data_IF_089637625734
#
_entry.id   IF_089637625734
#
_cell.length_a   1.000
_cell.length_b   1.000
_cell.length_c   1.000
_cell.angle_alpha   90.00
_cell.angle_beta   90.00
_cell.angle_gamma   90.00
#
_symmetry.space_group_name_H-M   'P 1'
#
loop_
_entity.id
_entity.type
_entity.pdbx_description
1 polymer ?
#
# COMPACT_ATOMS: atom_id res chain seq x y z
N UNK A 1 -3.74 4.76 -33.49
CA UNK A 1 -5.11 5.43 -33.47
C UNK A 1 -5.84 4.64 -32.37
N UNK A 2 -6.43 4.97 -31.84
CA UNK A 2 -7.80 4.08 -30.83
C UNK A 2 -9.13 3.96 -31.20
N UNK A 3 -9.16 2.87 -31.56
CA UNK A 3 -11.02 2.60 -31.67
C UNK A 3 -11.49 1.62 -30.51
N UNK A 4 -12.39 2.41 -30.19
CA UNK A 4 -12.85 1.75 -29.00
C UNK A 4 -14.80 0.94 -29.93
N UNK A 5 -14.78 -0.10 -29.72
CA UNK A 5 -15.68 -0.85 -30.16
C UNK A 5 -17.05 -0.90 -29.23
N UNK A 6 -18.11 -0.37 -29.32
CA UNK A 6 -19.43 -0.15 -28.55
C UNK A 6 -20.09 -1.28 -29.32
N UNK A 7 -20.12 -2.65 -28.27
CA UNK A 7 -20.84 -3.86 -28.47
C UNK A 7 -21.61 -3.57 -26.83
N UNK A 8 -22.55 -2.86 -26.56
CA UNK A 8 -23.54 -3.33 -25.86
C UNK A 8 -24.74 -4.00 -26.13
N UNK A 9 -24.46 -5.33 -25.34
CA UNK A 9 -26.06 -6.38 -25.29
C UNK A 9 -25.98 -6.76 -23.90
N UNK A 10 -27.29 -6.21 -23.35
CA UNK A 10 -27.62 -6.29 -22.77
C UNK A 10 -28.51 -7.26 -22.52
N UNK A 11 -28.08 -8.51 -21.33
CA UNK A 11 -28.98 -9.42 -21.09
C UNK A 11 -28.46 -10.50 -20.02
N UNK A 12 -28.55 -9.80 -18.97
CA UNK A 12 -29.12 -11.47 -17.74
C UNK A 12 -27.86 -12.50 -17.23
N UNK A 13 -27.49 -11.28 -16.59
CA UNK A 13 -26.26 -12.21 -15.29
C UNK A 13 -25.36 -13.48 -15.39
N UNK A 14 -25.39 -14.22 -16.78
CA UNK A 14 -24.41 -14.83 -17.03
C UNK A 14 -23.42 -14.45 -18.09
N UNK A 15 -23.68 -13.28 -18.55
CA UNK A 15 -22.64 -13.11 -19.58
C UNK A 15 -20.73 -12.48 -19.25
N UNK A 16 -21.47 -11.85 -17.81
CA UNK A 16 -20.55 -11.29 -17.20
C UNK A 16 -19.00 -11.89 -16.82
N UNK A 17 -19.28 -13.27 -16.80
CA UNK A 17 -18.30 -14.06 -15.87
C UNK A 17 -17.30 -14.22 -17.26
N UNK A 18 -17.64 -14.53 -18.51
CA UNK A 18 -16.55 -14.91 -19.93
C UNK A 18 -16.14 -12.96 -20.35
N UNK A 19 -16.48 -12.11 -19.96
CA UNK A 19 -15.84 -11.16 -20.69
C UNK A 19 -14.57 -10.81 -20.19
N UNK A 20 -14.03 -10.47 -18.87
CA UNK A 20 -12.73 -10.68 -18.57
C UNK A 20 -12.16 -11.59 -17.70
N UNK A 21 -10.82 -11.97 -17.27
CA UNK A 21 -10.15 -12.90 -16.60
C UNK A 21 -9.86 -12.69 -15.35
N UNK A 22 -10.41 -13.54 -14.44
CA UNK A 22 -10.54 -13.19 -13.09
C UNK A 22 -9.14 -13.09 -12.59
N UNK A 23 -9.05 -12.15 -11.88
CA UNK A 23 -7.71 -11.97 -10.78
C UNK A 23 -7.09 -13.37 -10.07
N UNK A 24 -6.50 -13.86 -10.35
CA UNK A 24 -6.21 -15.04 -9.35
C UNK A 24 -4.49 -15.46 -8.49
N UNK A 25 -4.33 -15.47 -7.48
CA UNK A 25 -3.59 -15.95 -6.41
C UNK A 25 -2.94 -16.84 -6.29
N UNK A 26 -1.29 -17.33 -6.84
CA UNK A 26 -0.91 -18.41 -6.51
C UNK A 26 -0.10 -18.23 -5.09
N UNK A 27 -1.30 -19.14 -4.21
CA UNK A 27 -0.75 -19.16 -2.31
C UNK A 27 0.82 -19.75 -2.31
N UNK A 28 1.35 -19.13 -1.29
CA UNK A 28 2.89 -19.58 -0.99
C UNK A 28 2.63 -21.05 -0.17
N UNK A 29 3.92 -21.33 -0.82
CA UNK A 29 4.05 -23.40 -0.40
C UNK A 29 4.15 -22.67 1.57
N UNK A 30 4.09 -24.16 1.85
CA UNK A 30 3.84 -24.33 3.28
C UNK A 30 5.70 -23.85 3.92
N UNK A 31 6.88 -24.20 2.96
CA UNK A 31 7.34 -23.41 3.09
C UNK A 31 8.27 -22.20 3.14
N UNK A 32 7.46 -21.50 2.41
CA UNK A 32 7.27 -20.09 2.62
C UNK A 32 6.57 -19.97 3.31
N UNK A 33 5.43 -20.13 3.83
CA UNK A 33 5.28 -19.60 5.14
C UNK A 33 5.99 -20.03 6.25
N UNK A 34 6.63 -20.64 6.11
CA UNK A 34 7.58 -21.02 7.78
C UNK A 34 8.75 -20.29 7.46
N UNK A 35 8.98 -19.42 6.27
CA UNK A 35 9.87 -18.46 6.41
C UNK A 35 9.41 -17.33 6.74
N UNK A 36 8.11 -16.81 6.06
CA UNK A 36 7.44 -15.59 6.67
C UNK A 36 7.31 -15.79 8.40
N UNK A 37 7.03 -16.82 8.56
CA UNK A 37 7.19 -16.82 10.24
C UNK A 37 8.19 -16.82 10.98
N UNK A 38 9.48 -17.28 10.47
CA UNK A 38 10.79 -17.03 10.90
C UNK A 38 10.86 -15.38 10.68
N UNK A 39 10.70 -14.98 9.68
CA UNK A 39 11.25 -13.36 9.57
C UNK A 39 10.89 -12.60 10.45
N UNK A 40 9.38 -12.59 10.94
CA UNK A 40 8.05 -12.12 11.46
C UNK A 40 9.17 -12.48 13.38
N UNK A 41 9.48 -13.96 13.78
CA UNK A 41 9.45 -14.08 15.02
C UNK A 41 10.98 -13.69 15.29
N UNK A 42 11.72 -13.23 14.06
CA UNK A 42 13.40 -12.97 14.50
C UNK A 42 13.43 -11.08 14.46
N UNK A 43 12.57 -11.02 13.74
CA UNK A 43 12.02 -9.04 13.89
C UNK A 43 11.62 -9.23 15.26
N UNK A 44 10.57 -9.85 16.12
CA UNK A 44 10.33 -9.53 17.23
C UNK A 44 11.48 -9.79 18.37
N UNK A 45 11.92 -10.96 17.61
CA UNK A 45 13.15 -11.05 18.79
C UNK A 45 14.41 -10.26 18.81
N UNK A 46 14.67 -9.54 17.72
CA UNK A 46 15.28 -8.10 17.64
C UNK A 46 15.03 -7.32 18.45
N UNK A 47 13.21 -6.76 18.06
CA UNK A 47 12.90 -6.00 18.86
C UNK A 47 12.84 -5.63 20.47
N UNK A 48 12.83 -7.14 21.11
CA UNK A 48 12.76 -7.46 21.94
C UNK A 48 14.24 -7.13 22.75
N UNK A 49 15.11 -7.64 22.46
CA UNK A 49 16.67 -7.38 22.25
C UNK A 49 16.81 -5.65 22.24
N UNK A 50 16.44 -5.01 21.65
CA UNK A 50 16.64 -3.62 21.59
C UNK A 50 15.90 -2.84 22.68
N UNK A 51 14.60 -3.67 23.31
CA UNK A 51 13.91 -2.42 24.01
C UNK A 51 13.92 -2.81 25.21
N UNK A 52 14.60 -4.71 25.81
CA UNK A 52 14.04 -4.60 27.28
C UNK A 52 13.11 -4.72 28.05
N UNK A 53 11.85 -5.04 26.32
CA UNK A 53 10.50 -5.15 27.24
C UNK A 53 10.30 -6.61 27.43
N UNK A 54 9.75 -7.30 27.99
CA UNK A 54 9.28 -8.96 28.56
C UNK A 54 8.68 -9.56 27.36
N UNK A 55 9.48 -10.64 26.85
CA UNK A 55 9.22 -10.98 25.99
C UNK A 55 7.31 -11.84 25.37
N UNK A 56 7.03 -11.87 27.00
CA UNK A 56 5.78 -12.44 27.02
C UNK A 56 4.70 -11.30 26.61
N UNK A 57 4.99 -10.13 27.41
CA UNK A 57 4.42 -9.02 27.04
C UNK A 57 4.07 -8.24 24.81
N UNK A 58 5.21 -8.39 24.99
CA UNK A 58 5.93 -8.16 22.90
C UNK A 58 4.80 -9.35 22.49
N UNK A 59 4.81 -10.59 23.04
CA UNK A 59 4.24 -11.04 21.57
C UNK A 59 2.96 -10.93 21.72
N UNK A 60 2.28 -10.61 23.26
CA UNK A 60 0.64 -10.61 23.11
C UNK A 60 0.28 -8.83 22.64
N UNK A 61 1.34 -8.42 22.15
CA UNK A 61 0.86 -6.88 21.73
C UNK A 61 1.22 -6.88 20.58
N UNK A 62 2.37 -7.72 20.12
CA UNK A 62 2.28 -8.01 18.58
C UNK A 62 1.30 -9.15 18.29
N UNK A 63 0.78 -9.53 18.60
CA UNK A 63 -0.18 -10.76 18.30
C UNK A 63 -1.57 -10.24 18.06
N UNK A 64 -1.97 -9.23 19.23
CA UNK A 64 -3.49 -8.18 18.59
C UNK A 64 -2.81 -7.16 17.94
N UNK A 65 -1.51 -6.83 17.90
CA UNK A 65 -1.75 -5.73 16.18
C UNK A 65 -1.75 -6.56 15.12
N UNK A 66 -0.88 -7.47 14.82
CA UNK A 66 -1.19 -8.37 13.77
C UNK A 66 -2.40 -8.69 13.58
N UNK A 67 -3.79 -9.47 14.33
CA UNK A 67 -4.67 -9.45 14.24
C UNK A 67 -5.55 -8.74 13.56
N UNK A 68 -5.30 -7.41 14.39
CA UNK A 68 -6.56 -5.90 14.63
C UNK A 68 -5.96 -5.51 13.52
N UNK A 69 -4.69 -5.43 12.56
CA UNK A 69 -4.33 -5.07 11.67
C UNK A 69 -4.83 -5.83 10.11
N UNK A 70 -4.47 -7.18 10.54
CA UNK A 70 -5.58 -8.16 9.29
C UNK A 70 -7.12 -7.68 9.20
N UNK A 71 -7.80 -7.45 10.31
CA UNK A 71 -9.01 -7.58 10.03
C UNK A 71 -9.57 -5.77 9.72
N UNK A 72 -8.12 -4.72 10.21
CA UNK A 72 -8.32 -3.27 9.77
C UNK A 72 -8.28 -3.62 8.71
N UNK A 73 -7.42 -3.74 7.95
CA UNK A 73 -7.22 -3.98 6.26
C UNK A 73 -7.92 -4.29 5.17
N UNK A 74 -8.63 -5.76 5.67
CA UNK A 74 -9.86 -6.29 5.50
C UNK A 74 -10.89 -5.14 5.51
N UNK A 75 -11.17 -4.49 6.14
CA UNK A 75 -12.71 -3.48 6.48
C UNK A 75 -12.09 -2.26 5.35
N UNK A 76 -10.79 -1.70 5.80
CA UNK A 76 -10.65 -0.49 5.07
C UNK A 76 -10.26 -0.58 3.46
N UNK A 77 -10.15 -1.98 3.11
CA UNK A 77 -9.48 -2.45 1.80
C UNK A 77 -11.38 -2.35 1.06
N UNK A 78 -12.21 -2.86 1.64
CA UNK A 78 -13.60 -2.99 1.30
C UNK A 78 -14.47 -1.48 1.43
N UNK A 79 -13.99 -0.71 2.32
CA UNK A 79 -14.66 0.72 2.60
C UNK A 79 -13.99 1.64 1.25
N UNK A 80 -12.45 1.40 1.27
CA UNK A 80 -11.73 2.20 0.49
C UNK A 80 -12.23 1.84 -0.96
N UNK A 81 -12.21 0.27 -1.73
CA UNK A 81 -13.15 0.26 -2.59
C UNK A 81 -14.02 0.91 -2.97
N UNK A 82 -15.02 0.31 -2.13
CA UNK A 82 -16.73 1.10 -2.45
C UNK A 82 -16.92 2.92 -2.35
N UNK A 83 -16.08 3.21 -1.65
CA UNK A 83 -16.53 4.61 -1.59
C UNK A 83 -15.56 5.45 -2.91
N UNK A 84 -14.31 5.04 -2.21
CA UNK A 84 -13.07 5.71 -2.97
C UNK A 84 -13.52 5.48 -4.45
N UNK A 85 -13.41 4.06 -5.04
CA UNK A 85 -13.17 3.73 -6.58
C UNK A 85 -14.76 4.10 -7.50
N UNK A 86 -15.41 2.89 -6.67
CA UNK A 86 -17.07 3.02 -7.33
C UNK A 86 -17.57 4.09 -7.58
N UNK A 87 -17.62 4.98 -6.30
CA UNK A 87 -18.20 6.21 -6.23
C UNK A 87 -18.04 6.82 -7.42
N UNK A 88 -16.54 7.04 -6.88
CA UNK A 88 -15.87 8.28 -8.20
C UNK A 88 -16.19 7.87 -9.33
N UNK A 89 -15.80 6.71 -9.90
CA UNK A 89 -15.95 6.21 -11.36
C UNK A 89 -17.67 6.34 -11.51
N UNK A 90 -18.83 6.25 -11.12
CA UNK A 90 -19.95 6.80 -11.41
C UNK A 90 -20.15 8.00 -11.18
N UNK A 91 -19.55 8.67 -10.48
CA UNK A 91 -19.74 10.27 -10.33
C UNK A 91 -18.92 11.07 -11.49
N UNK A 92 -17.77 10.48 -12.17
CA UNK A 92 -17.71 11.05 -13.30
C UNK A 92 -18.78 10.79 -14.59
N UNK A 93 -19.46 10.35 -14.43
CA UNK A 93 -20.52 10.50 -15.23
C UNK A 93 -21.83 11.35 -15.12
N UNK A 94 -22.02 11.63 -13.69
CA UNK A 94 -22.84 12.14 -12.74
C UNK A 94 -22.84 13.73 -12.68
N UNK A 95 -21.32 14.02 -12.43
CA UNK A 95 -20.66 15.16 -12.85
C UNK A 95 -21.13 16.24 -11.61
N UNK A 96 -20.80 15.51 -10.29
CA UNK A 96 -21.42 16.17 -8.67
C UNK A 96 -20.69 16.08 -8.07
N UNK A 97 -19.13 16.40 -7.48
CA UNK A 97 -18.15 16.19 -6.66
C UNK A 97 -18.44 17.09 -5.34
N UNK A 98 -18.65 16.81 -4.32
CA UNK A 98 -18.32 17.85 -2.90
C UNK A 98 -17.06 17.80 -2.71
N UNK A 99 -16.82 19.38 -2.08
CA UNK A 99 -15.70 19.73 -1.92
C UNK A 99 -14.47 19.31 -1.55
N UNK A 100 -14.85 18.73 -0.06
CA UNK A 100 -14.44 18.16 1.11
C UNK A 100 -13.69 16.26 0.19
N UNK A 101 -14.54 15.94 -0.74
CA UNK A 101 -14.26 14.38 -1.40
C UNK A 101 -13.00 14.69 -2.35
N UNK A 102 -13.56 16.19 -3.46
CA UNK A 102 -12.29 16.30 -4.37
C UNK A 102 -10.93 16.57 -4.00
N UNK A 103 -10.78 17.44 -3.18
CA UNK A 103 -9.32 17.29 -1.98
C UNK A 103 -9.05 16.10 -1.78
N UNK A 104 -9.66 15.42 -1.14
CA UNK A 104 -9.15 13.95 -0.59
C UNK A 104 -8.72 13.37 -1.39
N UNK A 105 -9.79 13.46 -2.75
CA UNK A 105 -8.90 12.08 -3.76
C UNK A 105 -7.76 12.96 -4.41
N UNK A 106 -7.69 13.79 -4.45
CA UNK A 106 -6.70 14.48 -5.60
C UNK A 106 -5.48 14.33 -4.65
N UNK A 107 -5.64 14.16 -3.63
CA UNK A 107 -4.49 13.47 -2.33
C UNK A 107 -4.18 12.70 -2.18
N UNK A 108 -4.96 11.75 -2.65
CA UNK A 108 -4.71 10.33 -2.65
C UNK A 108 -4.51 9.65 -4.09
N UNK A 109 -4.46 10.98 -4.99
CA UNK A 109 -3.97 10.27 -6.16
C UNK A 109 -5.85 9.51 -7.12
N UNK A 110 -6.80 9.57 -6.43
CA UNK A 110 -7.94 9.10 -7.43
C UNK A 110 -8.71 9.84 -7.91
N UNK A 111 -8.19 11.52 -7.92
CA UNK A 111 -8.84 12.26 -9.31
C UNK A 111 -8.94 11.65 -10.50
N UNK A 112 -10.02 10.69 -11.12
CA UNK A 112 -10.74 10.56 -12.21
C UNK A 112 -10.56 11.45 -13.10
N UNK A 113 -10.35 12.06 -13.66
CA UNK A 113 -10.74 13.12 -14.78
C UNK A 113 -11.50 12.66 -16.10
N UNK A 114 -12.61 13.76 -15.92
CA UNK A 114 -13.68 13.61 -17.16
C UNK A 114 -13.27 13.02 -18.53
N UNK A 115 -12.08 14.05 -18.58
CA UNK A 115 -11.55 14.22 -20.18
C UNK A 115 -10.80 12.84 -20.44
N UNK A 116 -10.36 11.88 -19.31
CA UNK A 116 -9.77 10.62 -20.16
C UNK A 116 -10.45 9.61 -20.28
N UNK A 117 -10.48 8.90 -21.22
CA UNK A 117 -11.48 7.63 -21.41
C UNK A 117 -10.78 6.40 -20.77
N UNK A 118 -11.89 5.88 -19.50
CA UNK A 118 -11.26 5.03 -18.83
C UNK A 118 -11.61 3.35 -19.24
N UNK A 119 -10.74 2.42 -19.19
CA UNK A 119 -11.22 1.66 -19.00
C UNK A 119 -10.55 0.02 -18.49
N UNK A 120 -11.09 -1.00 -18.25
CA UNK A 120 -10.84 -1.95 -17.94
C UNK A 120 -10.11 -3.08 -18.35
N UNK A 121 -8.98 -3.33 -18.03
CA UNK A 121 -8.01 -4.61 -18.73
C UNK A 121 -8.61 -6.12 -19.08
N UNK A 122 -8.81 -6.80 -19.51
CA UNK A 122 -9.65 -7.75 -19.96
C UNK A 122 -8.64 -8.82 -19.42
N UNK A 123 -7.26 -9.14 -19.41
CA UNK A 123 -6.75 -9.49 -19.32
C UNK A 123 -6.32 -9.39 -17.66
N UNK A 124 -6.44 -10.51 -17.06
CA UNK A 124 -6.09 -10.32 -15.42
C UNK A 124 -4.18 -11.19 -14.94
N UNK A 125 -3.80 -10.38 -14.49
CA UNK A 125 -2.56 -11.05 -14.36
C UNK A 125 -2.55 -12.19 -13.05
N UNK A 126 -2.27 -13.39 -13.35
CA UNK A 126 -1.77 -14.04 -11.74
C UNK A 126 -0.61 -13.67 -11.27
N UNK A 127 -0.93 -14.03 -9.77
CA UNK A 127 0.37 -13.69 -9.01
C UNK A 127 0.84 -14.86 -8.20
N UNK A 128 1.91 -14.60 -8.21
CA UNK A 128 2.54 -16.27 -7.81
C UNK A 128 3.29 -15.23 -6.14
N UNK A 129 2.72 -15.89 -4.96
CA UNK A 129 3.27 -15.57 -3.95
C UNK A 129 4.70 -16.79 -3.57
N UNK A 130 4.86 -18.00 -4.05
CA UNK A 130 5.74 -18.48 -4.20
C UNK A 130 7.12 -17.43 -4.73
N UNK A 131 6.80 -16.64 -5.38
CA UNK A 131 8.06 -15.93 -6.05
C UNK A 131 8.54 -15.06 -4.98
N UNK A 132 9.94 -15.18 -4.54
CA UNK A 132 10.12 -14.13 -3.77
C UNK A 132 10.22 -12.54 -4.10
N UNK A 133 10.41 -12.33 -5.77
CA UNK A 133 10.16 -10.98 -6.17
C UNK A 133 9.20 -10.70 -6.24
N UNK A 134 7.54 -11.23 -5.89
CA UNK A 134 6.53 -10.77 -6.15
C UNK A 134 5.45 -10.36 -5.09
N UNK A 135 6.29 -11.52 -3.54
CA UNK A 135 6.14 -11.31 -2.50
C UNK A 135 7.26 -10.67 -1.43
N UNK A 136 7.93 -10.16 -1.79
CA UNK A 136 8.79 -9.07 -1.07
C UNK A 136 9.33 -7.85 -1.86
N UNK A 137 9.37 -7.93 -3.18
CA UNK A 137 9.55 -6.67 -3.54
C UNK A 137 8.82 -5.92 -4.24
N UNK A 138 7.56 -6.66 -4.98
CA UNK A 138 6.59 -5.86 -5.03
C UNK A 138 5.33 -5.76 -4.29
N UNK A 139 5.48 -5.97 -3.12
CA UNK A 139 4.41 -5.91 -2.16
C UNK A 139 4.59 -5.63 -0.37
N UNK A 140 5.80 -6.17 -0.45
CA UNK A 140 6.31 -5.56 1.25
C UNK A 140 6.88 -4.08 1.10
N UNK A 141 7.50 -3.69 0.13
CA UNK A 141 8.39 -2.15 0.20
C UNK A 141 7.17 -1.13 0.82
N UNK A 142 6.13 -1.39 -0.52
CA UNK A 142 4.86 -0.56 0.09
C UNK A 142 4.31 -0.01 1.80
N UNK A 143 4.38 -1.52 2.39
CA UNK A 143 3.43 -0.99 3.43
C UNK A 143 4.39 -0.85 4.78
N UNK A 144 5.91 -1.31 4.58
CA UNK A 144 7.12 -1.18 4.96
C UNK A 144 7.30 0.74 5.06
N UNK A 145 7.52 1.21 4.19
CA UNK A 145 7.61 2.61 3.60
C UNK A 145 6.40 3.15 4.48
N UNK A 146 5.54 3.07 3.53
CA UNK A 146 4.30 3.90 4.29
C UNK A 146 4.01 3.62 6.40
N UNK A 147 3.97 2.29 6.51
CA UNK A 147 4.68 2.20 8.33
C UNK A 147 5.91 2.75 8.81
N UNK A 148 7.03 3.10 8.04
CA UNK A 148 7.52 4.04 8.36
C UNK A 148 7.72 5.61 8.30
N UNK A 149 6.78 6.00 7.05
CA UNK A 149 6.41 7.22 6.83
C UNK A 149 5.83 7.91 8.31
N UNK A 150 4.43 7.04 8.55
CA UNK A 150 3.54 7.21 9.00
C UNK A 150 4.02 7.23 10.55
N UNK A 151 4.78 6.32 10.74
CA UNK A 151 5.09 6.42 12.74
C UNK A 151 5.99 7.43 12.83
N UNK A 152 7.07 7.85 11.94
CA UNK A 152 7.85 9.15 12.33
C UNK A 152 7.57 10.32 11.85
N UNK A 153 5.87 10.65 11.29
CA UNK A 153 5.17 11.94 10.86
C UNK A 153 4.21 11.72 12.49
N UNK A 154 3.60 11.11 12.82
CA UNK A 154 3.10 10.55 14.35
C UNK A 154 3.93 10.90 15.28
N UNK A 155 5.33 10.35 16.01
CA UNK A 155 6.16 10.28 16.27
C UNK A 155 6.31 12.61 16.25
N UNK A 156 6.20 12.78 15.23
CA UNK A 156 6.71 14.31 15.33
C UNK A 156 6.21 15.32 15.61
N UNK A 157 4.28 14.78 16.00
CA UNK A 157 3.40 15.44 16.15
C UNK A 157 3.21 15.43 17.99
N UNK A 158 3.48 13.85 18.15
CA UNK A 158 3.54 13.66 19.87
C UNK A 158 4.65 13.96 20.62
N UNK A 159 6.30 14.35 19.67
CA UNK A 159 7.13 14.62 20.74
C UNK A 159 6.80 16.13 20.95
N UNK A 160 6.38 17.06 21.32
CA UNK A 160 5.93 18.24 22.07
C UNK A 160 5.29 17.79 23.16
N UNK A 161 4.32 16.22 23.15
CA UNK A 161 4.10 16.10 24.40
C UNK A 161 4.69 15.55 25.26
N UNK A 162 5.99 14.92 24.92
CA UNK A 162 6.40 13.96 25.77
C UNK A 162 7.60 14.59 26.75
N UNK A 163 7.45 14.42 27.76
CA UNK A 163 8.22 15.48 29.17
C UNK A 163 9.36 14.77 29.28
N UNK A 164 9.79 13.38 29.32
CA UNK A 164 10.85 12.79 29.50
C UNK A 164 11.34 11.38 29.11
N UNK A 165 12.29 11.49 28.51
CA UNK A 165 12.97 10.17 27.70
C UNK A 165 12.16 8.74 27.83
N UNK A 166 12.24 8.48 29.18
CA UNK A 166 11.15 6.79 29.06
C UNK A 166 10.00 7.01 28.48
N UNK A 167 9.15 7.90 28.52
CA UNK A 167 7.85 8.67 27.99
C UNK A 167 8.66 8.25 26.40
N UNK A 168 9.50 9.01 26.05
CA UNK A 168 9.63 8.64 24.53
C UNK A 168 9.70 7.42 23.87
N UNK A 169 10.28 6.77 24.63
CA UNK A 169 11.13 5.42 24.43
C UNK A 169 10.00 4.41 24.64
N UNK A 170 9.02 4.45 25.15
CA UNK A 170 7.76 3.76 25.42
C UNK A 170 6.41 4.16 23.95
N UNK A 171 6.72 5.61 24.17
CA UNK A 171 5.42 6.11 23.02
C UNK A 171 5.90 5.84 20.91
N UNK A 172 7.40 6.55 21.36
CA UNK A 172 7.86 5.71 20.23
C UNK A 172 7.74 4.28 19.40
N UNK A 173 8.00 3.80 20.78
CA UNK A 173 7.48 1.52 20.30
C UNK A 173 6.18 1.73 20.04
N UNK A 174 5.78 2.14 20.62
CA UNK A 174 3.59 1.70 20.84
C UNK A 174 3.95 2.38 19.27
N UNK A 175 4.16 3.46 18.52
CA UNK A 175 3.84 3.95 17.34
C UNK A 175 4.10 3.44 16.39
N UNK A 176 5.51 3.07 16.98
CA UNK A 176 6.21 1.75 15.43
C UNK A 176 5.12 0.94 15.43
N UNK A 177 4.97 0.31 16.44
CA UNK A 177 4.46 -1.21 16.10
C UNK A 177 3.46 -1.03 15.73
N UNK A 178 2.35 0.11 16.07
CA UNK A 178 0.46 0.69 15.60
C UNK A 178 0.88 0.76 14.23
N UNK A 179 1.83 0.96 13.78
CA UNK A 179 1.84 1.60 12.41
C UNK A 179 1.43 0.81 10.96
N UNK A 180 1.53 -0.69 10.88
CA UNK A 180 0.90 -1.66 9.74
C UNK A 180 -0.48 -1.57 10.20
N UNK A 181 -1.48 -1.02 11.12
CA UNK A 181 -2.26 -1.01 11.31
C UNK A 181 -3.50 0.30 10.42
N UNK A 182 -2.01 1.55 10.88
CA UNK A 182 -2.63 2.85 10.47
C UNK A 182 -2.27 2.56 8.70
N UNK A 183 -0.69 1.72 7.99
CA UNK A 183 -0.66 1.62 6.76
C UNK A 183 -1.92 0.85 5.74
N UNK A 184 -2.80 0.25 6.98
CA UNK A 184 -3.97 -0.36 6.16
C UNK A 184 -5.00 0.50 5.71
N UNK A 185 -5.43 1.66 5.79
CA UNK A 185 -6.00 2.55 5.38
C UNK A 185 -5.82 2.69 3.37
N UNK A 186 -4.51 2.41 2.90
CA UNK A 186 -3.84 3.11 1.80
C UNK A 186 -2.91 1.70 1.29
N UNK A 187 -2.75 1.01 1.43
CA UNK A 187 -2.18 -0.61 1.27
C UNK A 187 -3.02 -1.16 0.51
N UNK A 188 -4.12 -1.43 1.42
CA UNK A 188 -4.52 -2.69 0.59
C UNK A 188 -5.99 -1.85 -0.43
N UNK A 189 -5.99 -0.60 -0.59
CA UNK A 189 -6.73 0.19 -1.59
C UNK A 189 -6.02 0.33 -2.57
N UNK A 190 -4.87 0.74 -2.66
CA UNK A 190 -3.61 0.98 -3.13
C UNK A 190 -3.60 -0.40 -4.90
N UNK A 191 -2.85 -2.04 -3.85
CA UNK A 191 -2.89 -3.12 -4.28
C UNK A 191 -4.33 -3.21 -4.67
N UNK A 192 -5.28 -3.14 -4.37
CA UNK A 192 -6.91 -3.30 -5.52
C UNK A 192 -6.97 -2.40 -6.61
N UNK A 193 -6.29 -1.38 -6.79
CA UNK A 193 -6.77 -0.38 -7.84
C UNK A 193 -5.26 -1.28 -8.62
N UNK A 194 -4.06 -1.34 -8.57
CA UNK A 194 -3.01 -2.00 -8.99
C UNK A 194 -3.39 -3.42 -9.76
N UNK A 195 -3.83 -4.33 -8.98
CA UNK A 195 -4.68 -5.82 -9.60
C UNK A 195 -5.51 -5.19 -10.33
N UNK A 196 -6.65 -4.36 -10.01
CA UNK A 196 -7.64 -4.42 -11.03
C UNK A 196 -7.38 -3.93 -12.42
N UNK A 197 -6.09 -3.38 -12.63
CA UNK A 197 -5.98 -2.90 -13.89
C UNK A 197 -6.73 -2.22 -14.94
N UNK A 198 -6.91 -1.70 -14.35
CA UNK A 198 -7.67 -0.09 -14.63
C UNK A 198 -6.63 1.09 -15.42
N UNK A 199 -7.66 1.46 -16.78
CA UNK A 199 -6.36 1.72 -17.40
C UNK A 199 -7.12 3.19 -17.68
N UNK A 200 -6.46 4.13 -18.42
CA UNK A 200 -7.37 5.13 -19.15
C UNK A 200 -6.16 5.55 -20.14
N UNK A 201 -6.97 6.55 -21.43
CA UNK A 201 -6.73 7.32 -22.16
C UNK A 201 -6.38 8.30 -22.24
N UNK A 202 -5.40 9.22 -22.54
CA UNK A 202 -5.33 10.81 -22.20
C UNK A 202 -5.51 11.22 -23.04
N UNK A 203 -6.28 12.86 -23.42
CA UNK A 203 -5.92 13.46 -24.57
C UNK A 203 -5.07 13.47 -25.91
N UNK A 204 -4.11 13.20 -25.51
CA UNK A 204 -2.67 13.15 -26.53
C UNK A 204 -2.58 11.28 -26.99
N UNK A 205 -3.54 10.33 -26.44
CA UNK A 205 -4.22 9.29 -27.07
C UNK A 205 -3.06 8.41 -26.53
N UNK A 206 -2.25 8.83 -25.21
CA UNK A 206 -1.36 7.64 -24.50
C UNK A 206 -1.80 6.82 -23.62
N UNK A 207 -1.90 5.66 -23.27
CA UNK A 207 -2.40 4.76 -22.10
C UNK A 207 -1.54 5.20 -21.25
N UNK A 208 -1.94 4.80 -19.75
CA UNK A 208 -1.34 4.92 -18.62
C UNK A 208 -2.22 4.34 -17.33
N UNK A 209 -1.36 4.21 -16.50
CA UNK A 209 -2.06 2.94 -15.73
C UNK A 209 -3.15 3.70 -14.22
N UNK A 210 -3.83 3.68 -14.21
CA UNK A 210 -4.51 4.18 -12.92
C UNK A 210 -3.62 4.24 -11.38
N UNK A 211 -2.93 3.47 -11.38
CA UNK A 211 -2.72 3.11 -10.08
C UNK A 211 -1.34 3.85 -10.00
N UNK A 212 -0.86 4.31 -11.58
CA UNK A 212 0.81 5.57 -11.20
C UNK A 212 0.14 6.79 -10.92
N UNK A 213 -1.12 7.10 -10.93
CA UNK A 213 -1.74 8.30 -10.02
C UNK A 213 -1.70 8.42 -8.67
N UNK A 214 -1.87 7.09 -7.75
CA UNK A 214 -1.78 6.85 -6.90
C UNK A 214 -0.68 6.89 -6.22
N UNK A 215 0.64 6.50 -6.70
CA UNK A 215 2.29 6.28 -6.82
C UNK A 215 2.75 7.88 -7.00
N UNK A 216 1.91 8.60 -7.86
CA UNK A 216 2.46 9.75 -7.83
C UNK A 216 1.71 10.84 -6.80
N UNK A 217 0.67 10.55 -6.10
CA UNK A 217 0.02 11.36 -5.51
C UNK A 217 0.84 11.66 -4.16
N UNK A 218 0.04 13.23 -3.64
CA UNK A 218 1.06 14.09 -2.32
C UNK A 218 1.13 12.92 -1.47
N UNK A 219 -0.15 12.39 -0.94
CA UNK A 219 0.35 11.45 0.12
C UNK A 219 1.61 10.70 0.01
N UNK A 220 1.42 9.65 -1.29
CA UNK A 220 2.91 8.48 -1.31
C UNK A 220 4.03 9.39 -1.34
N UNK A 221 3.84 10.42 -2.00
CA UNK A 221 5.25 11.34 -1.76
C UNK A 221 5.53 11.87 -0.11
N UNK A 222 4.78 12.16 0.67
CA UNK A 222 4.38 12.24 1.84
C UNK A 222 5.14 11.12 2.66
N UNK A 223 4.57 9.83 2.40
CA UNK A 223 4.81 8.54 3.50
C UNK A 223 6.54 8.16 2.77
N UNK A 224 6.95 8.20 1.64
CA UNK A 224 7.87 8.02 1.08
C UNK A 224 9.36 8.46 1.98
N UNK A 225 9.44 9.70 1.35
CA UNK A 225 10.50 10.34 1.57
C UNK A 225 10.57 11.61 2.74
N UNK A 226 9.62 12.25 3.10
CA UNK A 226 9.57 12.33 4.19
C UNK A 226 9.68 12.04 5.11
N UNK A 227 8.89 10.97 5.55
CA UNK A 227 9.08 9.71 6.34
C UNK A 227 10.40 9.73 6.80
N UNK A 228 10.96 9.00 5.78
CA UNK A 228 12.73 9.27 5.78
C UNK A 228 13.22 9.71 6.42
N UNK A 229 13.15 11.44 5.60
CA UNK A 229 13.93 12.89 6.85
C UNK A 229 13.65 13.14 8.13
N UNK A 230 12.25 12.74 8.22
CA UNK A 230 11.51 13.39 9.49
C UNK A 230 12.13 11.87 10.62
N UNK A 231 12.37 11.19 10.34
CA UNK A 231 13.14 9.82 11.25
C UNK A 231 14.55 10.14 11.60
N UNK A 232 15.06 10.62 10.32
CA UNK A 232 16.76 11.18 10.44
C UNK A 232 16.91 11.92 11.39
N UNK A 233 15.82 13.50 11.25
CA UNK A 233 15.88 14.25 11.71
C UNK A 233 15.52 14.28 13.40
N UNK A 234 14.34 13.35 13.81
CA UNK A 234 14.40 12.59 14.81
C UNK A 234 14.87 11.74 15.90
N UNK A 235 15.96 11.09 15.30
CA UNK A 235 17.21 10.59 15.33
C UNK A 235 18.08 11.31 15.76
N UNK A 236 18.70 12.72 14.87
CA UNK A 236 19.70 13.11 15.36
C UNK A 236 19.40 14.12 16.19
N UNK A 237 17.76 14.52 16.76
CA UNK A 237 18.04 15.28 17.90
C UNK A 237 17.97 14.30 18.68
N UNK A 238 17.15 13.31 19.06
CA UNK A 238 16.97 12.50 20.54
C UNK A 238 18.10 11.56 20.63
N UNK A 239 19.33 11.41 19.78
CA UNK A 239 20.65 10.28 20.30
C UNK A 239 20.93 10.92 21.20
N UNK A 240 21.61 12.51 21.09
CA UNK A 240 22.35 13.28 21.90
C UNK A 240 22.15 13.48 22.89
N UNK A 241 20.83 13.29 23.30
CA UNK A 241 19.80 13.40 24.78
C UNK A 241 19.77 11.78 25.30
N UNK A 242 19.98 10.91 24.92
CA UNK A 242 19.66 9.55 25.42
C UNK A 242 21.33 9.24 26.49
N UNK A 243 21.36 9.10 27.55
CA UNK A 243 22.36 8.63 28.19
C UNK A 243 23.30 7.50 27.62
N UNK A 244 22.96 6.89 26.66
CA UNK A 244 23.73 5.66 26.38
C UNK A 244 24.81 6.20 25.30
N UNK A 245 24.16 7.27 24.50
CA UNK A 245 24.65 8.46 23.52
C UNK A 245 25.13 9.85 23.66
N UNK A 246 25.13 10.21 24.87
CA UNK A 246 25.52 11.29 25.44
C UNK A 246 27.03 11.91 25.15
N UNK A 247 27.82 11.28 25.01
CA UNK A 247 29.61 11.08 24.81
C UNK A 247 29.60 11.57 23.26
N UNK A 248 28.94 10.75 22.26
CA UNK A 248 28.86 11.07 20.84
C UNK A 248 28.71 12.36 20.90
N UNK A 249 29.79 13.07 20.42
CA UNK A 249 29.63 14.89 19.75
C UNK A 249 30.04 14.76 18.53
N UNK A 250 30.17 13.75 18.02
CA UNK A 250 30.44 13.75 16.39
C UNK A 250 29.15 13.71 15.94
N UNK A 251 29.02 14.88 14.54
CA UNK A 251 27.93 14.54 13.81
C UNK A 251 27.95 13.89 12.75
N UNK A 252 29.60 13.03 12.01
CA UNK A 252 29.26 12.18 11.20
C UNK A 252 28.97 10.84 11.94
N UNK A 253 29.11 10.73 13.07
CA UNK A 253 28.89 9.58 13.90
C UNK A 253 27.30 9.01 14.38
N UNK A 254 26.86 10.14 15.12
CA UNK A 254 25.25 10.17 15.28
C UNK A 254 24.92 10.78 13.46
N UNK A 255 24.75 10.56 12.89
CA UNK A 255 24.81 10.11 11.35
C UNK A 255 24.59 9.14 11.18
N UNK A 256 25.79 8.48 11.15
CA UNK A 256 25.43 6.88 11.13
C UNK A 256 25.37 6.10 11.89
N UNK A 257 25.19 6.19 13.42
CA UNK A 257 24.26 5.59 13.91
C UNK A 257 22.46 5.92 14.19
N UNK A 258 21.90 7.14 13.48
CA UNK A 258 20.95 7.35 12.95
C UNK A 258 20.09 6.65 12.30
N UNK A 259 21.01 6.08 10.67
CA UNK A 259 20.93 5.46 9.71
C UNK A 259 21.01 3.94 10.52
N UNK A 260 21.55 3.34 11.29
CA UNK A 260 21.77 2.32 11.59
C UNK A 260 20.63 1.83 12.25
N UNK A 261 20.46 2.72 13.32
CA UNK A 261 19.03 2.68 14.44
C UNK A 261 17.31 2.56 13.19
N UNK A 262 17.69 3.54 12.17
CA UNK A 262 16.85 3.28 11.32
C UNK A 262 16.68 1.75 10.34
N UNK A 263 17.54 1.46 9.99
CA UNK A 263 17.44 0.14 9.29
C UNK A 263 16.84 -0.90 10.46
N UNK A 264 17.42 -0.77 11.55
CA UNK A 264 16.57 -2.03 12.60
C UNK A 264 15.08 -1.45 12.98
N UNK A 265 15.16 -0.66 13.09
CA UNK A 265 13.29 -0.13 13.01
C UNK A 265 12.88 -0.82 11.95
N UNK A 266 12.95 -0.53 10.33
CA UNK A 266 13.03 -0.84 9.14
C UNK A 266 12.62 -2.41 9.36
N UNK A 267 13.74 -2.95 9.58
CA UNK A 267 13.55 -4.40 9.80
C UNK A 267 12.15 -5.31 10.87
N UNK A 268 12.26 -3.95 11.95
CA UNK A 268 11.17 -4.84 12.55
C UNK A 268 9.98 -4.68 12.39
N UNK A 269 9.34 -3.63 11.72
CA UNK A 269 8.20 -3.48 10.97
C UNK A 269 8.23 -3.79 9.80
N UNK A 270 9.15 -4.27 9.02
CA UNK A 270 9.11 -5.65 7.90
C UNK A 270 8.59 -6.66 8.51
N UNK A 271 9.06 -7.51 9.45
CA UNK A 271 8.37 -8.32 10.01
C UNK A 271 6.68 -8.72 10.24
N UNK A 272 6.21 -7.96 10.65
CA UNK A 272 4.62 -7.38 11.35
C UNK A 272 4.27 -7.21 9.95
N UNK A 273 4.43 -6.30 8.86
CA UNK A 273 4.16 -5.96 7.83
C UNK A 273 4.09 -7.08 6.36
N UNK A 274 5.32 -7.34 6.39
CA UNK A 274 4.82 -9.19 5.64
C UNK A 274 4.56 -9.70 6.62
N UNK A 275 4.37 -10.06 7.18
CA UNK A 275 2.83 -11.38 7.54
C UNK A 275 1.44 -10.75 7.58
N UNK A 276 1.27 -9.65 8.19
CA UNK A 276 -0.13 -8.98 8.03
C UNK A 276 -0.53 -9.09 6.03
N UNK A 277 0.62 -8.53 5.38
CA UNK A 277 0.61 -8.67 3.98
C UNK A 277 0.03 -10.16 3.64
N UNK A 278 1.13 -10.92 3.90
CA UNK A 278 0.78 -12.40 3.33
C UNK A 278 -0.28 -12.73 3.87
N UNK A 279 -0.98 -12.72 5.07
CA UNK A 279 -2.40 -13.10 5.28
C UNK A 279 -3.17 -12.54 4.66
N UNK A 280 -3.50 -11.20 4.99
CA UNK A 280 -4.33 -10.28 3.76
C UNK A 280 -4.74 -10.80 2.27
N UNK A 281 -3.30 -11.17 1.80
CA UNK A 281 -3.53 -11.52 0.15
C UNK A 281 -3.67 -12.18 -0.23
N UNK A 282 -3.58 -13.31 0.43
CA UNK A 282 -3.35 -15.14 0.37
C UNK A 282 -5.01 -15.52 0.78
N UNK A 283 -5.87 -14.51 1.52
CA UNK A 283 -7.04 -14.73 2.14
C UNK A 283 -8.02 -13.85 1.75
N UNK A 284 -7.98 -12.59 1.24
CA UNK A 284 -9.11 -11.42 1.24
C UNK A 284 -8.94 -11.07 -0.37
N UNK A 285 -7.73 -10.50 -0.66
CA UNK A 285 -7.27 -9.76 -1.66
C UNK A 285 -7.87 -10.31 -2.56
N UNK A 286 -7.92 -11.31 -3.00
CA UNK A 286 -8.42 -12.30 -4.58
C UNK A 286 -9.71 -11.89 -4.58
N UNK A 287 -10.51 -12.22 -3.72
CA UNK A 287 -12.39 -11.79 -3.98
C UNK A 287 -12.00 -10.26 -3.82
N UNK A 288 -11.99 -9.21 -3.35
CA UNK A 288 -12.04 -8.35 -3.55
C UNK A 288 -11.54 -7.55 -4.93
N UNK A 289 -10.59 -7.58 -5.21
CA UNK A 289 -10.21 -7.60 -6.24
C UNK A 289 -11.01 -8.14 -8.11
N UNK A 290 -11.69 -9.07 -7.54
CA UNK A 290 -12.59 -10.15 -8.71
C UNK A 290 -14.03 -8.69 -8.76
N UNK A 291 -14.13 -8.88 -7.19
CA UNK A 291 -15.65 -8.34 -6.99
C UNK A 291 -15.56 -6.52 -7.44
N UNK A 292 -14.71 -5.90 -7.06
CA UNK A 292 -14.53 -4.76 -7.46
C UNK A 292 -14.27 -4.53 -9.68
N UNK A 293 -13.56 -5.53 -9.91
CA UNK A 293 -13.44 -5.36 -11.44
C UNK A 293 -15.03 -5.51 -12.35
N UNK A 294 -15.95 -6.96 -11.93
CA UNK A 294 -17.44 -7.10 -11.66
C UNK A 294 -17.58 -6.09 -11.62
N UNK A 295 -18.05 -5.18 -10.62
CA UNK A 295 -18.80 -3.48 -10.14
C UNK A 295 -18.52 -2.93 -11.45
N UNK A 296 -17.17 -2.89 -11.75
CA UNK A 296 -16.69 -1.34 -12.24
C UNK A 296 -16.93 -1.59 -14.26
N UNK A 297 -17.03 -2.97 -14.53
CA UNK A 297 -18.07 -3.10 -15.74
C UNK A 297 -19.24 -2.28 -16.26
N UNK A 298 -19.72 -2.06 -14.95
CA UNK A 298 -21.18 -1.53 -14.94
C UNK A 298 -21.23 -0.05 -15.16
N UNK A 299 -19.66 0.61 -15.97
CA UNK A 299 -19.67 1.77 -15.23
C UNK A 299 -18.40 2.24 -16.16
N UNK A 300 -17.59 1.04 -16.89
CA UNK A 300 -16.54 1.11 -17.90
C UNK A 300 -16.37 0.41 -18.37
N UNK A 301 -15.99 0.28 -20.18
CA UNK A 301 -15.72 -0.71 -21.00
C UNK A 301 -14.39 -1.45 -20.84
N UNK A 302 -15.03 -2.60 -21.13
CA UNK A 302 -13.66 -4.09 -20.74
C UNK A 302 -12.63 -3.61 -22.30
N UNK A 303 -11.60 -3.79 -21.79
CA UNK A 303 -10.93 -3.60 -23.10
C UNK A 303 -9.58 -4.33 -23.24
N UNK A 304 -9.12 -4.36 -24.13
CA UNK A 304 -7.69 -4.77 -24.28
C UNK A 304 -6.17 -4.15 -24.56
N UNK A 305 -4.94 -4.35 -24.35
CA UNK A 305 -3.86 -3.17 -24.44
C UNK A 305 -3.02 -3.85 -25.21
N UNK A 306 -2.74 -3.65 -26.11
CA UNK A 306 -1.76 -4.74 -27.60
C UNK A 306 -0.74 -3.62 -28.03
N UNK A 307 0.31 -3.72 -28.26
CA UNK A 307 1.44 -3.58 -28.25
C UNK A 307 1.60 -3.97 -30.20
N UNK A 308 1.17 -3.20 -30.63
CA UNK A 308 1.43 -3.32 -31.81
C UNK A 308 3.05 -2.58 -32.49
N UNK A 309 4.25 -3.70 -32.96
CA UNK A 309 5.45 -3.42 -33.37
C UNK A 309 5.29 -3.34 -34.90
N UNK A 310 4.55 -2.30 -35.18
CA UNK A 310 5.08 -1.65 -36.09
C UNK A 310 6.09 -0.90 -36.85
N UNK A 311 7.34 -0.69 -37.61
CA UNK A 311 8.29 -0.01 -37.86
C UNK A 311 7.69 1.63 -37.29
N UNK A 312 7.80 2.30 -36.50
CA UNK A 312 7.68 3.69 -36.10
C UNK A 312 6.44 3.85 -35.08
N UNK A 313 5.71 3.43 -34.62
CA UNK A 313 4.45 3.47 -34.01
C UNK A 313 3.89 2.32 -32.95
N UNK A 314 3.65 2.64 -31.83
CA UNK A 314 2.94 2.01 -30.80
C UNK A 314 1.43 2.49 -30.83
N UNK A 315 0.46 1.05 -31.26
CA UNK A 315 -0.98 1.74 -31.74
C UNK A 315 -1.63 0.45 -30.38
N UNK A 316 -2.97 1.01 -29.79
CA UNK A 316 -3.38 0.56 -28.88
C UNK A 316 -5.09 0.59 -29.36
N UNK A 317 -5.08 -0.83 -29.04
CA UNK A 317 -7.00 -1.09 -30.29
C UNK A 317 -7.67 -1.19 -28.89
N UNK A 318 -8.69 -0.67 -28.72
CA UNK A 318 -9.65 -1.21 -27.58
C UNK A 318 -11.11 -1.70 -28.26
N UNK A 319 -10.79 -2.95 -28.23
CA UNK A 319 -12.28 -3.89 -28.48
C UNK A 319 -13.36 -3.78 -27.81
#
# INVERSE_FOLDING_TARGET
MVFISKEKNFNGKKEFEDEFDQFTIKKPSVFKWIIVVFITLGSNLLWVALTEIPLTLLLVVVSGVIFFSIFFWFITGQWSVRILVLKNIKRIHVGKMGFFLKYSMKFLGMHFDKNNKYFLEKISYLRDYNSVKELFYDRLLDPVSSSLGLGFLIITFVKPLITTVPQAMIIANIVLVTTPLLSGFIIPFYWVIKDSRIRYINEKNDVFKAEENIKNSTLNKFLGFSGFVAGINFLLESLPEHPAFAHVHSTLVLFILAVIILLFISLIIAGINLFVATVYLTTKHQKLVNELRKKITNYIPVGETRVLFNNEKTEVIIL
#
